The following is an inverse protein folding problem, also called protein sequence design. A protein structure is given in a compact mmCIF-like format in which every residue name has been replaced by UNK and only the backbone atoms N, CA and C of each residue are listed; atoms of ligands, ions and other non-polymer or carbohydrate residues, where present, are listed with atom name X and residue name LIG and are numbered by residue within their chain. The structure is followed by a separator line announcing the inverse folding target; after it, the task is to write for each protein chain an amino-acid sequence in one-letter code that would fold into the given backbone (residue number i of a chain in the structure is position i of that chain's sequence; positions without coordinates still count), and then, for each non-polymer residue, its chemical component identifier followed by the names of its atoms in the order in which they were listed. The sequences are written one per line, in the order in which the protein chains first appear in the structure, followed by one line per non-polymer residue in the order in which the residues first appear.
data_IF_996530753628
#
_entry.id   IF_996530753628
#
_cell.length_a   1.000
_cell.length_b   1.000
_cell.length_c   1.000
_cell.angle_alpha   90.00
_cell.angle_beta   90.00
_cell.angle_gamma   90.00
#
_symmetry.space_group_name_H-M   'P 1'
#
loop_
_entity.id
_entity.type
_entity.pdbx_description
1 polymer ?
#
# COMPACT_ATOMS: atom_id res chain seq x y z
N UNK A 1 9.00 1.72 -29.38
CA UNK A 1 8.89 2.14 -27.97
C UNK A 1 9.98 2.78 -27.88
N UNK A 2 9.74 4.28 -27.63
CA UNK A 2 10.52 5.15 -26.78
C UNK A 2 10.44 5.29 -25.26
N UNK A 3 11.41 4.54 -24.21
CA UNK A 3 11.14 4.86 -22.70
C UNK A 3 11.00 6.31 -22.30
N UNK A 4 10.51 6.42 -21.20
CA UNK A 4 10.14 7.31 -20.38
C UNK A 4 11.35 8.64 -20.12
N UNK A 5 12.11 9.64 -20.66
CA UNK A 5 12.95 10.46 -20.19
C UNK A 5 12.85 11.24 -19.42
N UNK A 6 11.95 11.79 -18.33
CA UNK A 6 11.41 12.37 -17.10
C UNK A 6 11.38 11.80 -16.31
N UNK A 7 11.40 12.19 -14.67
CA UNK A 7 11.18 11.99 -13.37
C UNK A 7 9.78 12.24 -13.06
N UNK A 8 8.59 11.48 -13.11
CA UNK A 8 7.14 11.65 -12.41
C UNK A 8 7.38 11.32 -11.00
N UNK A 9 6.83 12.30 -10.38
CA UNK A 9 6.43 11.87 -8.89
C UNK A 9 4.84 12.16 -8.84
N UNK A 10 4.17 11.37 -8.46
CA UNK A 10 2.76 11.30 -7.55
C UNK A 10 2.88 10.79 -5.98
N UNK A 11 1.27 11.50 -5.74
CA UNK A 11 0.75 10.65 -4.51
C UNK A 11 -0.62 10.42 -5.03
N UNK A 12 -0.13 9.00 -4.80
CA UNK A 12 -1.82 8.35 -4.95
C UNK A 12 -2.55 8.08 -3.72
N UNK A 13 -4.03 8.62 -3.41
CA UNK A 13 -4.62 8.13 -2.36
C UNK A 13 -5.66 7.36 -2.38
N UNK A 14 -6.01 6.34 -1.85
CA UNK A 14 -7.11 5.49 -2.09
C UNK A 14 -7.35 5.46 -0.63
N UNK A 15 -9.15 4.95 -0.44
CA UNK A 15 -9.74 4.14 0.74
C UNK A 15 -10.19 3.07 0.45
N UNK A 16 -10.32 2.35 1.47
CA UNK A 16 -11.19 0.66 1.72
C UNK A 16 -11.79 1.30 2.75
N UNK A 17 -13.26 0.66 2.29
CA UNK A 17 -14.39 0.29 3.35
C UNK A 17 -14.67 -0.86 3.52
N UNK A 18 -14.73 -1.51 4.59
CA UNK A 18 -15.07 -3.25 4.95
C UNK A 18 -14.23 -3.72 4.26
N UNK A 19 -13.16 -3.40 4.26
CA UNK A 19 -11.89 -4.75 3.45
C UNK A 19 -10.63 -4.72 3.68
N UNK A 20 -9.85 -5.58 3.49
CA UNK A 20 -8.77 -5.83 3.66
C UNK A 20 -7.52 -5.43 2.71
N UNK A 21 -7.05 -4.26 2.53
CA UNK A 21 -6.16 -4.36 1.11
C UNK A 21 -4.55 -5.29 1.06
N UNK A 22 -4.31 -5.22 2.24
CA UNK A 22 -3.08 -5.75 2.13
C UNK A 22 -2.85 -7.28 2.92
N UNK A 23 -3.54 -7.76 3.16
CA UNK A 23 -3.54 -8.90 4.08
C UNK A 23 -2.10 -9.53 4.53
N UNK A 24 -1.71 -9.90 6.09
CA UNK A 24 -0.35 -10.67 6.28
C UNK A 24 -0.82 -11.76 5.86
N UNK A 25 -0.01 -12.43 5.26
CA UNK A 25 0.39 -13.73 5.48
C UNK A 25 1.12 -14.57 6.90
N UNK A 26 1.63 -14.18 7.30
CA UNK A 26 2.42 -14.36 8.95
C UNK A 26 1.36 -13.92 9.93
N UNK A 27 0.25 -12.86 9.84
CA UNK A 27 -0.43 -12.72 10.64
C UNK A 27 -1.86 -13.14 10.31
N UNK A 28 -2.01 -14.29 9.70
CA UNK A 28 -3.19 -14.84 9.57
C UNK A 28 -4.41 -14.32 8.79
N UNK A 29 -4.09 -13.24 7.80
CA UNK A 29 -4.37 -12.57 6.73
C UNK A 29 -5.49 -11.12 7.52
N UNK A 30 -4.73 -10.67 8.77
CA UNK A 30 -4.74 -9.55 9.44
C UNK A 30 -4.51 -7.92 8.21
N UNK A 31 -4.81 -7.09 8.64
CA UNK A 31 -4.01 -5.84 7.46
C UNK A 31 -2.85 -6.18 8.20
N UNK A 32 -1.53 -5.63 7.33
CA UNK A 32 -0.54 -5.25 7.24
C UNK A 32 -0.07 -4.20 8.20
N UNK A 33 0.55 -3.80 9.38
CA UNK A 33 0.76 -2.60 10.24
C UNK A 33 2.53 -2.70 10.15
N UNK A 34 2.80 -1.23 10.24
CA UNK A 34 4.12 -1.11 10.94
C UNK A 34 4.18 -0.65 12.27
N UNK A 35 4.80 -1.88 13.11
CA UNK A 35 4.89 -1.89 14.41
C UNK A 35 5.55 -0.92 15.08
N UNK A 36 5.95 0.53 14.53
CA UNK A 36 6.57 1.77 14.76
C UNK A 36 5.56 2.51 15.17
N UNK A 37 4.78 2.91 14.11
CA UNK A 37 3.78 3.93 13.70
C UNK A 37 2.49 3.13 13.88
N UNK A 38 1.90 1.60 13.47
CA UNK A 38 0.64 1.24 13.63
C UNK A 38 -0.20 2.00 12.18
N UNK A 39 0.51 2.53 11.19
CA UNK A 39 -0.39 2.80 9.77
C UNK A 39 0.03 1.37 9.16
N UNK A 40 -0.89 1.08 8.02
CA UNK A 40 -1.20 0.12 7.64
C UNK A 40 -1.82 0.56 6.21
#
# INVERSE_FOLDING_TARGET
MSTIANRYEFVLLFDVTNGNPNGDPDAGNLPRLDPETNQG
#
